data_IF_444260925441
#
_entry.id   IF_444260925441
#
_cell.length_a   1.000
_cell.length_b   1.000
_cell.length_c   1.000
_cell.angle_alpha   90.00
_cell.angle_beta   90.00
_cell.angle_gamma   90.00
#
_symmetry.space_group_name_H-M   'P 1'
#
loop_
_entity.id
_entity.type
_entity.pdbx_description
1 polymer ?
#
# COMPACT_ATOMS: atom_id res chain seq x y z
N UNK A 1 -17.19 10.30 6.86
CA UNK A 1 -16.52 9.95 8.26
C UNK A 1 -15.72 8.81 8.07
N UNK A 2 -14.88 8.59 7.71
CA UNK A 2 -13.47 7.28 7.56
C UNK A 2 -13.26 6.79 9.21
N UNK A 3 -13.60 5.60 9.21
CA UNK A 3 -13.09 5.18 10.51
C UNK A 3 -12.07 4.24 10.54
N UNK A 4 -11.39 4.27 11.02
CA UNK A 4 -10.27 3.28 11.44
C UNK A 4 -10.65 2.61 12.09
N UNK A 5 -10.62 1.11 12.22
CA UNK A 5 -10.97 0.18 12.89
C UNK A 5 -9.61 -1.17 13.61
N UNK A 6 -9.57 -2.04 14.40
CA UNK A 6 -8.65 -2.83 14.47
C UNK A 6 -7.60 -2.21 14.36
N UNK A 7 -7.83 -1.05 15.89
CA UNK A 7 -6.20 0.08 15.90
C UNK A 7 -5.81 -0.64 17.22
N UNK A 8 -4.09 -1.13 16.27
CA UNK A 8 -3.13 -2.06 17.03
C UNK A 8 -1.90 -0.97 17.40
N UNK A 9 -1.26 -1.17 18.19
CA UNK A 9 -0.24 -0.11 18.67
C UNK A 9 1.18 -1.16 19.56
N UNK A 10 1.87 -1.51 18.45
CA UNK A 10 2.83 -2.35 18.73
C UNK A 10 3.84 -2.10 20.18
N UNK A 11 5.12 -3.06 20.69
CA UNK A 11 6.09 -2.80 21.61
C UNK A 11 7.11 -1.57 21.03
N UNK A 12 7.44 -1.57 19.72
CA UNK A 12 8.44 -0.40 19.14
C UNK A 12 7.44 0.47 18.97
N UNK A 13 5.98 0.79 18.77
CA UNK A 13 5.08 2.17 18.61
C UNK A 13 4.99 2.58 17.89
N UNK A 14 4.89 1.40 16.84
CA UNK A 14 4.55 1.39 15.19
C UNK A 14 2.56 0.91 15.52
N UNK A 15 1.65 1.97 14.81
CA UNK A 15 0.45 1.66 14.75
C UNK A 15 -0.08 1.51 13.22
N UNK A 16 -0.72 -0.06 13.61
CA UNK A 16 -1.30 -0.44 12.54
C UNK A 16 -3.12 -0.49 12.67
N UNK A 17 -3.64 -0.62 11.99
CA UNK A 17 -4.99 -0.17 11.89
C UNK A 17 -5.85 -0.66 10.69
N UNK A 18 -7.23 -0.77 10.30
CA UNK A 18 -7.81 -1.14 9.07
C UNK A 18 -8.67 0.30 8.67
N UNK A 19 -8.71 0.56 7.66
CA UNK A 19 -9.75 1.29 7.11
C UNK A 19 -10.79 0.89 6.40
N UNK A 20 -12.18 1.25 6.08
CA UNK A 20 -13.10 1.35 5.71
C UNK A 20 -12.71 2.44 4.34
N UNK A 21 -12.60 2.64 3.13
CA UNK A 21 -12.65 3.50 2.28
C UNK A 21 -13.78 3.46 1.25
N UNK A 22 -14.04 4.64 0.72
CA UNK A 22 -14.83 4.95 -0.42
C UNK A 22 -14.61 3.70 -1.64
N UNK A 23 -15.83 3.66 -2.14
CA UNK A 23 -16.12 2.37 -2.74
C UNK A 23 -16.31 0.75 -2.53
N UNK A 24 -16.53 0.67 -1.04
CA UNK A 24 -16.51 -0.64 -0.90
C UNK A 24 -15.14 -1.26 0.00
N UNK A 25 -13.71 -0.11 -0.68
CA UNK A 25 -12.78 -0.99 -0.12
C UNK A 25 -12.04 -0.93 1.07
N UNK A 26 -11.29 -1.77 1.19
CA UNK A 26 -10.52 -1.66 2.48
C UNK A 26 -9.26 -2.27 2.58
N UNK A 27 -8.38 -1.01 3.65
CA UNK A 27 -6.98 -1.11 3.25
C UNK A 27 -6.76 -1.18 4.86
N UNK A 28 -5.43 -2.25 4.70
CA UNK A 28 -4.39 -1.73 6.19
C UNK A 28 -3.84 -0.65 6.62
N UNK A 29 -3.80 -0.06 7.35
CA UNK A 29 -3.07 1.01 7.65
C UNK A 29 -2.05 0.79 8.51
N UNK A 30 -0.78 1.78 7.98
CA UNK A 30 0.59 1.52 8.85
C UNK A 30 0.83 2.79 8.64
N UNK A 31 1.36 3.00 10.27
CA UNK A 31 2.22 4.67 10.42
C UNK A 31 3.56 4.38 10.64
N UNK A 32 4.14 4.87 9.92
CA UNK A 32 5.55 4.85 9.94
C UNK A 32 6.45 6.32 10.71
N UNK A 33 7.07 6.07 11.57
CA UNK A 33 8.05 6.74 12.15
C UNK A 33 9.21 6.42 12.22
N UNK A 34 10.22 7.44 11.55
CA UNK A 34 11.69 7.78 11.44
C UNK A 34 12.11 7.71 12.77
N UNK A 35 13.47 6.67 12.88
CA UNK A 35 13.89 6.30 14.04
C UNK A 35 14.62 7.27 15.22
N UNK A 36 14.04 8.61 14.98
CA UNK A 36 14.35 9.51 15.63
C UNK A 36 13.00 10.49 16.43
N UNK A 37 11.71 10.13 16.00
CA UNK A 37 10.59 10.77 16.24
C UNK A 37 9.66 9.78 17.29
N UNK A 38 8.89 10.31 18.06
CA UNK A 38 8.29 9.16 19.31
C UNK A 38 6.80 10.57 19.40
N UNK A 39 5.58 9.29 18.86
CA UNK A 39 4.73 10.28 18.69
C UNK A 39 3.56 9.28 19.56
N UNK A 40 2.64 10.03 20.29
CA UNK A 40 2.05 8.79 21.14
C UNK A 40 0.73 8.50 20.30
N UNK A 41 0.09 7.61 20.56
CA UNK A 41 -0.98 6.70 19.85
C UNK A 41 -2.16 7.49 18.71
N UNK A 42 -2.38 8.37 19.93
CA UNK A 42 -3.41 9.12 19.98
C UNK A 42 -3.17 10.31 18.54
N UNK A 43 -1.93 10.73 18.23
CA UNK A 43 -1.27 11.67 17.71
C UNK A 43 -1.48 11.14 16.46
N UNK A 44 -0.60 9.91 16.25
CA UNK A 44 -0.70 8.98 15.10
C UNK A 44 -2.26 8.80 14.43
N UNK A 45 -2.87 7.99 15.15
CA UNK A 45 -3.86 7.92 14.50
C UNK A 45 -4.89 9.64 13.86
N UNK A 46 -4.36 10.63 14.68
CA UNK A 46 -5.10 11.73 14.82
C UNK A 46 -4.26 12.43 13.21
N UNK A 47 -3.50 11.72 12.51
CA UNK A 47 -2.51 12.55 11.44
C UNK A 47 -3.08 10.95 10.92
N UNK A 48 -3.10 10.04 11.07
CA UNK A 48 -3.85 9.04 9.79
C UNK A 48 -5.21 9.14 9.44
N UNK A 49 -6.18 9.74 10.42
CA UNK A 49 -7.32 10.10 10.05
C UNK A 49 -7.83 11.31 9.08
N UNK A 50 -6.26 12.37 9.29
CA UNK A 50 -6.29 13.56 8.55
C UNK A 50 -5.61 13.15 7.45
N UNK A 51 -4.70 12.37 7.07
CA UNK A 51 -4.18 11.93 5.63
C UNK A 51 -5.51 11.23 4.96
N UNK A 52 -6.17 10.22 5.50
CA UNK A 52 -7.37 9.02 5.24
C UNK A 52 -8.32 10.21 4.46
N UNK A 53 -8.70 11.03 4.77
CA UNK A 53 -9.87 11.71 4.63
C UNK A 53 -10.17 12.49 3.37
N UNK A 54 -8.98 12.67 3.03
CA UNK A 54 -9.00 13.46 1.50
C UNK A 54 -9.24 12.35 0.57
N UNK A 55 -8.95 10.80 0.75
CA UNK A 55 -9.02 10.58 0.07
C UNK A 55 -10.81 9.59 -0.38
N UNK A 56 -11.35 10.18 -1.34
CA UNK A 56 -12.24 10.31 -1.49
C UNK A 56 -12.44 8.99 -2.86
N UNK A 57 -13.73 8.38 -3.07
CA UNK A 57 -14.18 7.51 -4.37
C UNK A 57 -13.49 8.33 -5.91
N UNK A 58 -13.78 9.01 -5.91
CA UNK A 58 -13.29 10.24 -7.04
C UNK A 58 -11.64 9.97 -7.21
N UNK A 59 -10.74 10.62 -6.29
CA UNK A 59 -9.89 10.86 -5.69
C UNK A 59 -9.27 8.41 -6.23
N UNK A 60 -9.51 7.71 -5.63
CA UNK A 60 -9.14 6.39 -5.80
C UNK A 60 -9.15 5.76 -6.86
N UNK A 61 -10.70 6.40 -7.44
CA UNK A 61 -10.25 6.24 -9.15
C UNK A 61 -9.67 6.63 -10.28
N UNK A 62 -9.38 7.82 -10.06
CA UNK A 62 -8.05 8.81 -10.66
C UNK A 62 -6.92 8.07 -10.03
N UNK A 63 -6.48 7.51 -9.13
CA UNK A 63 -4.90 7.36 -8.92
C UNK A 63 -5.09 6.23 -9.76
N UNK A 64 -6.11 5.11 -9.17
CA UNK A 64 -6.02 3.67 -9.76
C UNK A 64 -5.68 3.84 -11.44
N UNK A 65 -6.34 5.00 -12.71
CA UNK A 65 -6.59 4.80 -13.49
C UNK A 65 -5.38 5.29 -13.86
N UNK A 66 -3.88 6.88 -13.19
CA UNK A 66 -2.64 6.89 -13.30
C UNK A 66 -1.93 6.15 -13.05
N UNK A 67 -1.89 5.30 -12.00
CA UNK A 67 -1.21 3.61 -11.76
C UNK A 67 -1.18 2.83 -13.06
N UNK A 68 -2.35 2.59 -13.08
CA UNK A 68 -2.21 1.85 -14.59
C UNK A 68 -1.72 2.26 -16.43
N UNK A 69 -2.30 3.23 -16.21
CA UNK A 69 -1.46 3.96 -17.25
C UNK A 69 -0.38 4.28 -17.21
N UNK A 70 0.54 4.60 -15.96
CA UNK A 70 2.03 4.61 -16.17
C UNK A 70 2.63 3.11 -16.58
N UNK A 71 1.98 2.66 -15.17
CA UNK A 71 2.55 1.10 -15.85
C UNK A 71 2.55 0.77 -17.15
N UNK A 72 1.38 0.39 -17.31
CA UNK A 72 1.30 -0.27 -18.74
C UNK A 72 2.07 0.87 -19.46
N UNK A 73 2.15 1.59 -19.92
CA UNK A 73 3.02 2.51 -20.70
C UNK A 73 4.43 2.64 -20.23
N UNK A 74 4.75 2.52 -19.12
CA UNK A 74 6.41 2.03 -18.68
C UNK A 74 6.84 0.55 -19.14
N UNK A 75 5.85 -0.40 -19.35
CA UNK A 75 6.28 -1.64 -19.61
C UNK A 75 6.58 -1.73 -21.53
N UNK A 76 5.58 -0.89 -22.29
CA UNK A 76 5.60 -0.70 -23.66
C UNK A 76 6.71 0.50 -24.27
N UNK A 77 7.73 1.13 -22.74
CA UNK A 77 8.38 2.19 -23.40
C UNK A 77 9.90 2.00 -24.11
N UNK A 78 10.23 1.99 -25.10
CA UNK A 78 10.88 1.50 -25.78
C UNK A 78 10.99 0.12 -26.52
N UNK A 79 9.59 -0.44 -26.29
CA UNK A 79 9.20 -1.49 -27.36
C UNK A 79 8.82 -0.96 -29.00
N UNK A 80 8.60 -1.41 -29.78
CA UNK A 80 8.14 -1.45 -31.02
C UNK A 80 6.58 -1.67 -30.96
N UNK A 81 5.98 -2.04 -30.31
CA UNK A 81 4.86 -1.93 -30.14
C UNK A 81 3.94 -1.05 -29.48
N UNK A 82 2.54 -1.17 -29.45
CA UNK A 82 1.94 -0.12 -28.08
C UNK A 82 1.30 -0.52 -27.72
N UNK A 83 0.98 -0.20 -26.63
CA UNK A 83 -0.12 -0.85 -25.74
C UNK A 83 -1.38 -0.79 -26.66
N UNK A 84 -2.45 -1.21 -26.03
CA UNK A 84 -3.92 -1.79 -26.48
C UNK A 84 -4.59 -0.82 -25.15
N UNK A 85 -6.02 -0.81 -25.75
CA UNK A 85 -6.98 -1.18 -24.63
C UNK A 85 -7.01 -1.93 -23.77
N UNK A 86 -6.97 -3.38 -24.28
CA UNK A 86 -6.68 -4.67 -22.88
C UNK A 86 -5.53 -4.70 -21.99
N UNK A 87 -4.59 -3.83 -22.39
CA UNK A 87 -3.31 -4.26 -21.43
C UNK A 87 -3.65 -3.20 -20.31
N UNK A 88 -4.45 -2.28 -20.68
CA UNK A 88 -4.69 -1.58 -19.60
C UNK A 88 -5.87 -1.97 -18.54
N UNK A 89 -7.26 -2.53 -19.63
CA UNK A 89 -8.22 -3.40 -19.17
C UNK A 89 -7.93 -4.35 -18.10
N UNK A 90 -6.68 -5.16 -18.44
CA UNK A 90 -6.28 -6.34 -17.78
C UNK A 90 -5.59 -5.64 -16.31
N UNK A 91 -4.87 -4.81 -16.31
CA UNK A 91 -3.98 -4.25 -15.12
C UNK A 91 -5.33 -3.72 -13.96
N UNK A 92 -6.20 -2.66 -14.48
CA UNK A 92 -7.46 -2.76 -14.23
C UNK A 92 -8.22 -3.07 -12.92
N UNK A 93 -8.70 -4.26 -13.94
CA UNK A 93 -9.32 -5.41 -13.26
C UNK A 93 -8.95 -6.15 -12.15
N UNK A 94 -7.68 -6.09 -11.77
CA UNK A 94 -7.08 -7.18 -11.21
C UNK A 94 -5.95 -5.95 -9.71
N UNK A 95 -6.13 -4.58 -9.94
CA UNK A 95 -5.43 -3.45 -9.28
C UNK A 95 -6.62 -3.75 -7.76
N UNK A 96 -5.43 -3.99 -7.21
CA UNK A 96 -6.61 -4.31 -5.82
C UNK A 96 -5.91 -3.67 -4.64
N UNK A 97 -6.51 -2.72 -3.52
CA UNK A 97 -5.85 -2.19 -2.76
C UNK A 97 -5.76 -2.47 -1.25
N UNK A 98 -4.53 -2.97 -1.32
CA UNK A 98 -4.06 -3.81 0.15
C UNK A 98 -4.02 -2.53 0.97
N UNK A 99 -3.28 -1.63 1.10
CA UNK A 99 -2.90 -0.64 1.91
C UNK A 99 -2.44 0.35 1.80
N UNK A 100 -2.14 0.94 3.16
CA UNK A 100 -1.79 2.78 2.93
C UNK A 100 -0.94 3.10 4.48
N UNK A 101 0.25 3.46 3.80
CA UNK A 101 1.41 4.03 4.75
C UNK A 101 1.29 5.10 4.98
N UNK A 102 1.24 5.90 6.72
CA UNK A 102 1.17 7.28 6.87
C UNK A 102 2.10 7.54 7.18
N UNK A 103 2.64 8.62 7.04
CA UNK A 103 4.07 9.48 7.12
C UNK A 103 4.05 10.19 8.68
N UNK A 104 4.72 10.89 9.75
CA UNK A 104 4.41 11.75 10.62
C UNK A 104 4.22 12.67 9.83
N UNK A 105 4.42 13.35 8.45
CA UNK A 105 4.28 14.56 7.99
C UNK A 105 2.98 14.51 7.22
N UNK A 106 2.35 13.63 7.37
CA UNK A 106 1.14 12.91 6.58
C UNK A 106 1.06 12.68 5.42
N UNK A 107 1.97 12.40 5.10
CA UNK A 107 2.32 11.95 3.56
C UNK A 107 1.99 10.25 3.25
N UNK A 108 1.27 10.30 1.99
CA UNK A 108 0.39 8.54 1.80
C UNK A 108 1.16 7.89 1.30
N UNK A 109 1.38 7.15 0.93
CA UNK A 109 1.82 5.85 0.55
C UNK A 109 0.57 4.79 0.61
N UNK A 110 0.12 4.82 -0.96
CA UNK A 110 -0.95 3.59 -1.15
C UNK A 110 -0.03 2.67 -1.96
N UNK A 111 -0.62 1.31 -1.30
CA UNK A 111 -0.06 -0.53 -1.68
C UNK A 111 -1.36 -1.30 -2.60
N UNK A 112 -1.09 -1.49 -3.93
CA UNK A 112 -1.30 -2.06 -4.30
C UNK A 112 -1.06 -3.73 -5.17
N UNK A 113 -1.65 -4.54 -4.81
CA UNK A 113 -1.63 -5.80 -5.69
C UNK A 113 -2.24 -6.05 -6.92
N UNK A 114 -1.69 -6.74 -7.87
CA UNK A 114 -1.81 -7.11 -9.54
C UNK A 114 -1.30 -8.25 -9.38
N UNK A 115 -1.75 -9.45 -8.79
CA UNK A 115 -1.31 -10.87 -8.81
C UNK A 115 -0.93 -11.44 -10.09
N UNK A 116 -2.03 -11.16 -11.08
CA UNK A 116 -1.16 -12.01 -12.38
C UNK A 116 -0.12 -11.18 -12.98
N UNK A 117 -0.23 -9.62 -13.44
CA UNK A 117 0.74 -9.05 -14.02
C UNK A 117 2.02 -9.08 -12.64
N UNK A 118 1.77 -8.84 -12.06
CA UNK A 118 3.44 -8.67 -10.97
C UNK A 118 3.00 -9.28 -9.76
N UNK A 119 3.07 -10.68 -10.01
CA UNK A 119 3.29 -11.97 -9.49
C UNK A 119 4.64 -11.50 -8.28
N UNK A 120 4.06 -11.74 -6.88
CA UNK A 120 4.95 -11.88 -5.72
C UNK A 120 5.41 -9.93 -5.62
N UNK A 121 4.72 -9.18 -5.66
CA UNK A 121 5.30 -7.99 -6.25
C UNK A 121 4.26 -7.19 -5.60
N UNK A 122 4.65 -5.86 -5.22
CA UNK A 122 3.74 -4.96 -4.23
C UNK A 122 4.01 -3.17 -5.46
N UNK A 123 2.75 -3.00 -5.36
CA UNK A 123 2.90 -1.65 -6.43
C UNK A 123 2.48 -0.77 -5.06
N UNK A 124 3.59 0.74 -5.08
CA UNK A 124 3.82 1.55 -4.14
C UNK A 124 3.41 3.00 -4.64
N UNK A 125 2.37 3.57 -4.48
CA UNK A 125 2.46 4.91 -5.12
C UNK A 125 1.98 6.40 -4.00
N UNK A 126 3.27 6.66 -3.99
CA UNK A 126 3.42 8.06 -2.80
C UNK A 126 2.83 8.92 -3.46
N UNK A 127 1.83 9.69 -2.30
CA UNK A 127 1.38 11.00 -2.59
C UNK A 127 1.89 11.89 -2.57
N UNK A 128 1.73 13.07 -3.29
CA UNK A 128 1.72 14.93 -2.76
C UNK A 128 0.64 15.12 -1.59
N UNK A 129 0.92 16.42 -1.23
CA UNK A 129 0.01 16.96 -0.65
C UNK A 129 -1.44 17.58 -1.33
N UNK A 130 -1.20 17.63 -2.49
CA UNK A 130 -2.36 17.33 -3.56
C UNK A 130 -3.40 16.07 -3.78
N UNK A 131 -2.49 15.29 -3.58
CA UNK A 131 -2.63 13.82 -3.80
C UNK A 131 -2.78 13.61 -5.16
N UNK A 132 -1.52 13.79 -5.90
CA UNK A 132 -0.78 13.59 -7.21
C UNK A 132 0.11 12.60 -6.92
N UNK A 133 0.37 11.59 -7.78
CA UNK A 133 1.47 10.62 -7.57
C UNK A 133 2.80 11.06 -8.09
N UNK A 134 3.47 11.08 -6.77
CA UNK A 134 5.21 12.08 -6.69
C UNK A 134 5.91 10.81 -7.21
N UNK A 135 6.25 9.59 -6.74
CA UNK A 135 6.57 8.36 -6.90
C UNK A 135 5.79 7.35 -6.85
N UNK A 136 6.02 6.34 -8.10
CA UNK A 136 5.70 5.19 -8.42
C UNK A 136 6.89 4.17 -8.47
N UNK A 137 6.71 3.11 -7.48
CA UNK A 137 7.47 1.87 -7.84
C UNK A 137 6.70 0.76 -7.28
N UNK A 138 7.84 -0.42 -8.20
CA UNK A 138 7.43 -2.01 -8.32
C UNK A 138 8.51 -2.86 -6.67
N UNK A 139 8.21 -3.12 -5.64
CA UNK A 139 8.85 -3.61 -5.41
C UNK A 139 8.13 -5.11 -4.61
N UNK A 140 9.25 -6.30 -3.87
CA UNK A 140 8.94 -7.30 -3.05
C UNK A 140 8.59 -6.41 -1.89
N UNK A 141 7.22 -6.82 -1.58
CA UNK A 141 6.53 -6.76 -0.07
C UNK A 141 7.73 -6.77 0.86
N UNK A 142 7.60 -5.81 1.87
CA UNK A 142 8.44 -6.04 3.00
C UNK A 142 7.93 -7.23 3.59
N UNK A 143 8.45 -8.44 3.63
CA UNK A 143 8.21 -9.69 4.40
C UNK A 143 8.81 -9.39 5.93
N UNK A 144 7.88 -8.72 6.79
CA UNK A 144 7.77 -9.12 8.20
C UNK A 144 8.60 -10.55 8.22
N UNK A 145 9.71 -11.16 8.13
CA UNK A 145 10.40 -12.06 8.91
C UNK A 145 9.16 -13.50 9.39
N UNK A 146 8.21 -13.57 8.80
CA UNK A 146 7.44 -15.34 8.49
C UNK A 146 8.72 -16.15 7.97
N UNK A 147 9.48 -16.97 8.46
CA UNK A 147 10.29 -18.14 8.45
C UNK A 147 10.96 -18.49 9.53
N UNK A 148 10.31 -18.48 10.79
CA UNK A 148 10.09 -19.03 12.10
C UNK A 148 9.68 -20.58 11.78
N UNK A 149 10.68 -21.65 10.50
CA UNK A 149 9.98 -22.86 10.43
C UNK A 149 11.40 -23.43 11.10
N UNK A 150 11.45 -23.66 12.72
CA UNK A 150 12.76 -24.50 13.18
C UNK A 150 11.76 -25.45 13.32
N UNK A 151 11.50 -26.62 11.86
CA UNK A 151 11.01 -27.70 11.99
C UNK A 151 12.17 -28.47 12.45
N UNK A 152 11.57 -28.88 13.99
CA UNK A 152 12.14 -29.79 14.97
C UNK A 152 12.64 -31.28 14.61
N UNK A 153 14.36 -31.39 13.71
CA UNK A 153 14.71 -32.51 13.62
C UNK A 153 15.20 -33.15 14.72
N UNK A 154 14.23 -33.70 15.83
CA UNK A 154 15.25 -34.34 16.88
C UNK A 154 14.99 -35.95 16.58
N UNK A 155 16.06 -36.38 15.54
CA UNK A 155 16.62 -37.62 15.30
C UNK A 155 16.66 -38.54 17.01
N UNK A 156 15.48 -39.26 17.43
CA UNK A 156 15.68 -40.07 18.74
C UNK A 156 16.82 -41.40 18.40
N UNK A 157 17.78 -41.15 19.04
CA UNK A 157 18.54 -42.86 19.76
C UNK A 157 18.73 -44.07 18.78
N UNK A 158 19.72 -44.31 18.41
CA UNK A 158 20.01 -45.73 19.15
C UNK A 158 21.38 -45.95 19.67
#
# INVERSE_FOLDING_TARGET
MIELTDIDLDEDGELSAVVALPGDRQAAVLFALDADEQLDGDEMLAIAQRALVALTGEVLDRLEDEIVHELVDADFEGDADSPEASDYALLADELDLQGAIVSSDATLVLVYDAPTQYPTLAIYAELDDALEIEVLSIAEPDEDDESADDDEEVEQGD
#
